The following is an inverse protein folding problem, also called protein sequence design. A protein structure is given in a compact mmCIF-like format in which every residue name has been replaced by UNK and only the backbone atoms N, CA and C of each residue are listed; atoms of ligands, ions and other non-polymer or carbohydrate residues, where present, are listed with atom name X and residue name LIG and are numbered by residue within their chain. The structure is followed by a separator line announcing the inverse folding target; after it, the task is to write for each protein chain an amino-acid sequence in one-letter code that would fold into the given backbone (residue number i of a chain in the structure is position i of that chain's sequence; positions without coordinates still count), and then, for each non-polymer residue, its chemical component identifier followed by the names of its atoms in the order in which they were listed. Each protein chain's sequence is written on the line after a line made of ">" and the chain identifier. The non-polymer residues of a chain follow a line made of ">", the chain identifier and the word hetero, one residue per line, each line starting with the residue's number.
data_IF_527016355369
#
_entry.id   IF_527016355369
#
_cell.length_a   1.000
_cell.length_b   1.000
_cell.length_c   1.000
_cell.angle_alpha   90.00
_cell.angle_beta   90.00
_cell.angle_gamma   90.00
#
_symmetry.space_group_name_H-M   'P 1'
#
loop_
_entity.id
_entity.type
_entity.pdbx_description
1 polymer ?
#
# COMPACT_ATOMS: atom_id res chain seq x y z
N UNK A 1 -3.23 0.80 -19.90
CA UNK A 1 -4.42 -0.53 -20.62
C UNK A 1 -5.34 -0.86 -19.78
N UNK A 2 -6.62 -1.22 -20.17
CA UNK A 2 -8.16 -0.99 -19.37
C UNK A 2 -7.78 -2.31 -18.43
N UNK A 3 -8.15 -2.34 -16.88
CA UNK A 3 -8.22 -3.68 -16.37
C UNK A 3 -8.36 -4.88 -16.67
N UNK A 4 -9.35 -4.78 -17.58
CA UNK A 4 -9.52 -6.24 -18.21
C UNK A 4 -8.53 -6.80 -18.75
N UNK A 5 -7.61 -6.38 -19.10
CA UNK A 5 -6.49 -7.00 -19.29
C UNK A 5 -5.80 -7.62 -19.13
N UNK A 6 -5.97 -7.55 -17.37
CA UNK A 6 -5.51 -8.05 -16.58
C UNK A 6 -6.24 -9.75 -16.09
N UNK A 7 -5.41 -11.19 -16.05
CA UNK A 7 -6.26 -12.79 -15.87
C UNK A 7 -6.83 -12.53 -14.54
N UNK A 8 -5.82 -11.62 -13.07
CA UNK A 8 -6.28 -11.80 -11.93
C UNK A 8 -6.75 -10.70 -11.29
N UNK A 9 -8.23 -10.68 -11.28
CA UNK A 9 -8.49 -9.25 -11.07
C UNK A 9 -10.10 -9.69 -10.59
N UNK A 10 -10.64 -8.73 -9.57
CA UNK A 10 -11.45 -9.30 -8.26
C UNK A 10 -12.57 -9.08 -9.36
N UNK A 11 -13.12 -8.37 -10.47
CA UNK A 11 -14.41 -8.29 -11.76
C UNK A 11 -14.52 -9.99 -11.50
N UNK A 12 -13.67 -10.79 -11.98
CA UNK A 12 -13.94 -12.27 -12.58
C UNK A 12 -14.81 -12.94 -11.43
N UNK A 13 -14.26 -12.24 -9.98
CA UNK A 13 -15.38 -12.95 -9.07
C UNK A 13 -16.91 -12.45 -8.55
N UNK A 14 -16.41 -10.74 -8.47
CA UNK A 14 -17.54 -10.11 -8.60
C UNK A 14 -17.86 -9.23 -9.45
N UNK A 15 -19.10 -8.10 -9.18
CA UNK A 15 -19.36 -7.43 -10.26
C UNK A 15 -18.46 -5.71 -10.53
N UNK A 16 -18.13 -5.61 -9.17
CA UNK A 16 -17.78 -4.17 -8.66
C UNK A 16 -16.03 -4.74 -8.24
N UNK A 17 -15.42 -4.19 -8.51
CA UNK A 17 -13.79 -3.78 -7.96
C UNK A 17 -13.90 -3.45 -6.04
N UNK A 18 -14.35 -4.32 -5.63
CA UNK A 18 -14.55 -4.38 -4.38
C UNK A 18 -13.88 -5.25 -3.30
N UNK A 19 -13.62 -5.50 -2.11
CA UNK A 19 -13.01 -6.73 -1.19
C UNK A 19 -13.32 -6.26 0.10
N UNK A 20 -13.45 -7.04 0.86
CA UNK A 20 -13.76 -6.68 2.41
C UNK A 20 -12.71 -5.99 3.03
N UNK A 21 -13.02 -5.56 4.19
CA UNK A 21 -12.47 -4.38 5.27
C UNK A 21 -10.84 -5.12 5.07
N UNK A 22 -10.01 -4.22 4.90
CA UNK A 22 -8.21 -4.86 4.97
C UNK A 22 -7.74 -4.77 5.88
N UNK A 23 -7.07 -6.35 6.49
CA UNK A 23 -6.68 -7.18 7.28
C UNK A 23 -4.91 -6.34 7.87
N UNK A 24 -4.37 -6.06 6.66
CA UNK A 24 -2.85 -5.49 6.31
C UNK A 24 -2.63 -3.80 6.19
N UNK A 25 -1.99 -3.09 6.68
CA UNK A 25 -1.54 -1.94 6.15
C UNK A 25 -0.12 -1.87 5.57
N UNK A 26 -0.13 -1.57 4.62
CA UNK A 26 1.25 -1.52 3.80
C UNK A 26 1.21 -0.34 3.41
N UNK A 27 2.88 0.24 4.17
CA UNK A 27 2.93 1.95 3.53
C UNK A 27 4.40 1.73 2.68
N UNK A 28 4.32 1.99 1.48
CA UNK A 28 5.86 1.76 -0.06
C UNK A 28 5.79 3.23 0.60
N UNK A 29 7.62 3.22 0.86
CA UNK A 29 8.10 4.49 1.30
C UNK A 29 9.57 4.49 -0.18
N UNK A 30 9.39 5.46 -1.08
CA UNK A 30 10.56 5.35 -1.92
C UNK A 30 11.87 5.93 -0.95
N UNK A 31 12.35 5.48 -0.31
CA UNK A 31 13.67 5.98 0.51
C UNK A 31 15.07 6.31 0.07
N UNK A 32 15.04 7.03 -0.35
CA UNK A 32 16.61 8.13 -1.37
C UNK A 32 17.71 8.11 0.23
N UNK A 33 17.48 8.02 0.54
CA UNK A 33 18.97 8.05 1.81
C UNK A 33 18.90 6.39 2.26
N UNK A 34 17.99 5.86 2.00
CA UNK A 34 19.10 4.77 2.70
C UNK A 34 18.91 4.00 4.15
N UNK A 35 18.02 5.15 4.66
CA UNK A 35 18.03 5.01 6.16
C UNK A 35 16.99 3.88 6.76
N UNK A 36 15.79 3.62 5.91
CA UNK A 36 14.91 2.49 6.55
C UNK A 36 15.33 1.56 6.03
N UNK A 37 14.94 0.78 6.81
CA UNK A 37 14.93 -1.11 6.11
C UNK A 37 14.24 -1.28 5.62
N UNK A 38 14.47 -2.91 4.69
CA UNK A 38 13.53 -2.99 3.61
C UNK A 38 12.20 -3.37 4.37
N UNK A 39 11.96 -4.05 5.86
CA UNK A 39 10.63 -3.98 6.24
C UNK A 39 10.39 -3.50 7.30
N UNK A 40 9.57 -2.86 8.04
CA UNK A 40 10.03 -2.51 9.08
C UNK A 40 8.12 -2.80 10.04
N UNK A 41 7.98 -3.54 10.93
CA UNK A 41 6.63 -3.68 11.46
C UNK A 41 6.50 -2.76 12.39
N UNK A 42 5.00 -1.75 12.29
CA UNK A 42 4.65 -0.69 13.39
C UNK A 42 3.94 -1.10 14.14
N UNK A 43 4.24 0.29 15.06
CA UNK A 43 2.68 -0.18 16.56
C UNK A 43 1.78 1.65 15.66
N UNK A 44 0.66 1.18 16.49
CA UNK A 44 -0.11 2.04 15.77
C UNK A 44 0.01 3.66 16.26
N UNK A 45 0.86 4.07 16.81
CA UNK A 45 1.35 5.37 16.72
C UNK A 45 2.21 5.42 15.71
N UNK A 46 3.25 5.01 15.48
CA UNK A 46 4.53 4.77 14.57
C UNK A 46 3.35 5.35 13.22
N UNK A 47 2.23 4.18 13.30
CA UNK A 47 1.38 4.37 11.80
C UNK A 47 0.87 5.38 11.68
N UNK A 48 0.51 5.95 12.59
CA UNK A 48 -0.49 7.64 12.56
C UNK A 48 0.12 8.55 12.17
N UNK A 49 2.11 8.20 12.85
CA UNK A 49 2.81 9.18 12.70
C UNK A 49 3.63 9.21 11.11
N UNK A 50 3.55 7.71 10.39
CA UNK A 50 4.32 7.53 9.06
C UNK A 50 2.95 8.50 8.03
N UNK A 51 1.99 7.72 8.20
CA UNK A 51 0.45 7.98 7.48
C UNK A 51 0.48 9.82 7.52
N UNK A 52 0.60 10.22 8.45
CA UNK A 52 0.71 12.06 8.65
C UNK A 52 1.54 12.92 7.56
N UNK A 53 3.08 11.92 8.07
CA UNK A 53 3.97 12.65 7.81
C UNK A 53 4.73 12.45 6.32
N UNK A 54 3.82 11.60 5.42
CA UNK A 54 4.29 10.99 4.08
C UNK A 54 5.42 11.00 3.62
N UNK A 55 6.36 10.72 4.41
CA UNK A 55 7.89 10.52 3.85
C UNK A 55 7.76 9.36 2.84
N UNK A 56 7.61 10.48 1.32
CA UNK A 56 7.99 9.37 0.51
C UNK A 56 8.79 10.02 -0.88
N UNK A 57 9.99 9.78 -1.38
CA UNK A 57 10.11 10.48 -2.42
C UNK A 57 9.15 10.76 -3.88
N UNK A 58 8.95 12.05 -4.11
CA UNK A 58 8.77 12.09 -5.55
C UNK A 58 9.43 12.17 -6.25
N UNK A 59 9.49 10.91 -7.15
CA UNK A 59 10.53 9.78 -8.39
C UNK A 59 9.00 10.65 -9.55
#
# INVERSE_FOLDING_TARGET
>A
YPIEHIEKIVKRVRPVSSGPAAKNVIFLSADAFGVLPPVSILTPEQTQYYFLSGFTAKL
#
